data_IF_206075410152
#
_entry.id   IF_206075410152
#
_cell.length_a   1.000
_cell.length_b   1.000
_cell.length_c   1.000
_cell.angle_alpha   90.00
_cell.angle_beta   90.00
_cell.angle_gamma   90.00
#
_symmetry.space_group_name_H-M   'P 1'
#
loop_
_entity.id
_entity.type
_entity.pdbx_description
1 polymer ?
#
# COMPACT_ATOMS: atom_id res chain seq x y z
N UNK A 1 24.40 -30.93 -7.07
CA UNK A 1 23.26 -29.97 -6.41
C UNK A 1 23.35 -28.97 -6.57
N UNK A 2 22.89 -28.14 -7.42
CA UNK A 2 22.93 -27.10 -8.05
C UNK A 2 22.25 -25.77 -7.48
N UNK A 3 23.17 -25.17 -6.47
CA UNK A 3 22.86 -24.05 -5.65
C UNK A 3 22.22 -22.93 -6.02
N UNK A 4 21.96 -22.87 -7.18
CA UNK A 4 20.74 -21.72 -7.76
C UNK A 4 19.26 -21.93 -7.24
N UNK A 5 19.20 -23.21 -7.28
CA UNK A 5 17.21 -23.22 -6.55
C UNK A 5 17.21 -22.88 -5.32
N UNK A 6 18.06 -22.14 -4.44
CA UNK A 6 18.06 -22.44 -3.12
C UNK A 6 17.47 -20.47 -3.06
N UNK A 7 18.06 -19.71 -4.26
CA UNK A 7 18.03 -18.15 -4.44
C UNK A 7 17.07 -17.49 -4.99
N UNK A 8 15.63 -18.36 -6.18
CA UNK A 8 14.26 -18.26 -6.14
C UNK A 8 13.55 -18.40 -5.48
N UNK A 9 13.28 -19.07 -4.09
CA UNK A 9 12.87 -19.03 -2.95
C UNK A 9 12.65 -17.93 -1.81
N UNK A 10 13.67 -16.97 -2.45
CA UNK A 10 13.79 -15.56 -1.52
C UNK A 10 13.34 -14.40 -1.79
N UNK A 11 12.88 -14.64 -3.18
CA UNK A 11 12.40 -13.17 -3.67
C UNK A 11 10.84 -13.46 -3.71
N UNK A 12 10.41 -13.65 -2.25
CA UNK A 12 8.57 -13.35 -2.02
C UNK A 12 8.44 -12.16 -2.21
N UNK A 13 8.47 -11.48 -3.73
CA UNK A 13 7.28 -10.98 -3.84
C UNK A 13 6.61 -10.33 -2.63
N UNK A 14 7.08 -8.68 -2.49
CA UNK A 14 6.38 -7.86 -2.46
C UNK A 14 5.56 -7.68 -3.29
N UNK A 15 4.16 -8.06 -3.80
CA UNK A 15 3.57 -7.84 -5.14
C UNK A 15 2.52 -6.90 -4.27
N UNK A 16 2.60 -5.34 -4.82
CA UNK A 16 1.42 -4.57 -4.82
C UNK A 16 0.82 -5.28 -5.92
N UNK A 17 -0.53 -5.08 -5.04
CA UNK A 17 -1.44 -6.46 -6.11
C UNK A 17 -1.84 -4.89 -7.18
N UNK A 18 -1.38 -3.96 -6.61
CA UNK A 18 -2.31 -2.83 -7.92
C UNK A 18 -1.50 -2.44 -8.48
N UNK A 19 -1.21 -2.39 -9.87
CA UNK A 19 -0.49 -1.70 -11.38
C UNK A 19 -0.38 -0.18 -10.91
N UNK A 20 0.20 0.81 -11.02
CA UNK A 20 -0.16 2.04 -11.58
C UNK A 20 -1.48 2.36 -11.22
N UNK A 21 -1.46 3.45 -10.57
CA UNK A 21 -2.73 3.75 -10.56
C UNK A 21 -2.98 5.14 -10.82
N UNK A 22 -4.57 5.35 -11.26
CA UNK A 22 -4.83 6.58 -11.80
C UNK A 22 -4.73 7.76 -11.16
N UNK A 23 -4.23 9.01 -11.76
CA UNK A 23 -3.67 10.00 -10.45
C UNK A 23 -5.27 10.22 -9.89
N UNK A 24 -6.10 10.65 -10.44
CA UNK A 24 -7.82 10.86 -9.66
C UNK A 24 -7.68 10.02 -8.28
N UNK A 25 -7.45 8.47 -8.36
CA UNK A 25 -7.22 7.92 -7.47
C UNK A 25 -6.53 7.74 -6.07
N UNK A 26 -5.17 8.52 -6.52
CA UNK A 26 -4.06 8.58 -5.51
C UNK A 26 -4.30 10.40 -4.95
N UNK A 27 -4.76 11.02 -5.69
CA UNK A 27 -5.41 12.66 -5.36
C UNK A 27 -6.73 12.90 -4.70
N UNK A 28 -7.30 11.56 -4.80
CA UNK A 28 -9.12 11.68 -4.09
C UNK A 28 -8.74 11.99 -2.38
N UNK A 29 -9.99 12.29 -2.06
CA UNK A 29 -10.07 12.54 -0.64
C UNK A 29 -9.95 11.54 -0.08
N UNK A 30 -9.44 11.08 1.04
CA UNK A 30 -9.03 9.59 1.62
C UNK A 30 -9.54 10.04 3.03
N UNK A 31 -10.06 8.73 2.85
CA UNK A 31 -11.01 8.49 4.34
C UNK A 31 -10.48 7.72 5.26
N UNK A 32 -10.54 8.34 6.55
CA UNK A 32 -10.13 7.10 7.90
C UNK A 32 -11.59 6.47 8.05
N UNK A 33 -11.49 4.99 7.86
CA UNK A 33 -12.78 4.35 7.95
C UNK A 33 -12.69 4.09 9.61
N UNK A 34 -14.13 3.90 9.93
CA UNK A 34 -14.32 3.70 11.13
C UNK A 34 -14.59 1.62 10.98
N UNK A 35 -13.62 1.27 11.56
CA UNK A 35 -13.18 -0.27 11.93
C UNK A 35 -14.43 -1.15 12.57
N UNK A 36 -15.06 -2.39 11.72
CA UNK A 36 -15.60 -3.23 12.63
C UNK A 36 -14.94 -3.71 13.96
N UNK A 37 -15.90 -4.35 14.84
CA UNK A 37 -15.71 -4.86 16.26
C UNK A 37 -14.54 -6.15 15.29
N UNK A 38 -13.14 -6.57 16.37
CA UNK A 38 -12.52 -7.47 15.89
C UNK A 38 -11.46 -7.16 14.59
N UNK A 39 -11.89 -6.03 14.09
CA UNK A 39 -10.82 -5.88 12.85
C UNK A 39 -9.53 -5.17 13.59
N UNK A 40 -8.55 -5.53 13.36
CA UNK A 40 -7.30 -5.57 13.47
C UNK A 40 -6.69 -3.79 13.38
N UNK A 41 -6.45 -3.26 13.77
CA UNK A 41 -5.95 -1.99 13.32
C UNK A 41 -4.91 -2.07 13.27
N UNK A 42 -3.93 -1.57 12.20
CA UNK A 42 -2.93 -1.47 11.49
C UNK A 42 -2.60 0.18 11.10
N UNK A 43 -0.82 0.51 11.29
CA UNK A 43 -0.24 1.26 10.20
C UNK A 43 -0.46 0.93 8.41
N UNK A 44 -1.15 1.49 8.46
CA UNK A 44 -1.62 1.98 6.96
C UNK A 44 -1.08 2.98 6.11
N UNK A 45 -0.43 3.00 4.67
CA UNK A 45 -0.12 4.35 4.09
C UNK A 45 -1.45 4.56 2.92
N UNK A 46 -1.00 5.76 2.56
CA UNK A 46 -2.13 6.83 1.57
C UNK A 46 -1.24 7.59 0.70
N UNK A 47 -1.39 7.59 -0.21
CA UNK A 47 -0.95 8.83 -0.88
C UNK A 47 -1.79 10.19 -0.86
N UNK A 48 -1.24 11.39 -0.02
CA UNK A 48 -1.80 12.20 0.32
C UNK A 48 -1.51 13.64 -0.43
N UNK A 49 -2.69 13.99 -0.99
CA UNK A 49 -2.81 15.05 -2.02
C UNK A 49 -2.18 16.17 -1.80
N UNK A 50 -2.39 16.90 -0.59
CA UNK A 50 -1.77 18.50 -0.25
C UNK A 50 -0.34 18.51 -0.16
N UNK A 51 0.18 17.29 0.42
CA UNK A 51 1.96 16.85 0.22
C UNK A 51 2.19 16.29 -0.26
N UNK A 52 1.61 15.24 -1.33
CA UNK A 52 2.44 14.45 -2.58
C UNK A 52 3.60 13.45 -2.12
N UNK A 53 2.65 13.02 -0.90
CA UNK A 53 3.58 11.85 -0.04
C UNK A 53 2.77 11.02 0.19
N UNK A 54 3.09 9.65 0.71
CA UNK A 54 2.91 8.69 1.34
C UNK A 54 2.84 8.63 2.81
N UNK A 55 1.41 9.18 3.35
CA UNK A 55 0.92 9.38 4.60
C UNK A 55 0.43 8.01 5.48
N UNK A 56 0.96 7.92 7.01
CA UNK A 56 0.41 6.96 7.18
C UNK A 56 -0.98 7.27 8.38
N UNK A 57 -1.62 5.91 8.79
CA UNK A 57 -2.72 6.39 9.15
C UNK A 57 -2.69 4.88 10.20
N UNK A 58 -3.46 4.98 11.48
CA UNK A 58 -3.93 3.59 12.25
C UNK A 58 -5.35 3.90 11.55
N UNK A 59 -5.73 2.72 11.10
CA UNK A 59 -6.98 1.92 10.79
C UNK A 59 -6.96 0.63 10.04
N UNK A 60 -8.19 0.60 9.55
CA UNK A 60 -8.11 -1.34 8.76
C UNK A 60 -8.00 -0.69 7.45
N UNK A 61 -7.63 -0.50 7.07
CA UNK A 61 -7.52 -0.04 5.33
C UNK A 61 -8.27 -0.89 4.27
N UNK A 62 -9.03 -0.46 3.06
CA UNK A 62 -9.74 -0.94 2.26
C UNK A 62 -9.97 -0.66 1.13
N UNK A 63 -9.04 0.48 1.45
CA UNK A 63 -9.70 1.44 -0.41
C UNK A 63 -8.67 1.28 -0.93
N UNK A 64 -8.51 1.77 -2.21
CA UNK A 64 -7.70 1.67 -3.49
C UNK A 64 -6.35 2.39 -3.36
N UNK A 65 -6.74 3.67 -2.53
CA UNK A 65 -5.30 4.41 -2.12
C UNK A 65 -4.84 4.29 -0.22
N UNK A 66 -5.39 2.47 -0.35
CA UNK A 66 -4.60 1.93 1.26
C UNK A 66 -3.60 0.80 0.80
N UNK A 67 -2.54 0.73 1.14
CA UNK A 67 -1.22 0.24 1.15
C UNK A 67 -0.52 -0.59 2.38
N UNK A 68 -0.30 -1.26 2.18
CA UNK A 68 0.63 -2.03 3.78
C UNK A 68 2.11 -1.62 3.87
N UNK A 69 2.58 -1.02 3.27
CA UNK A 69 4.41 -0.23 3.07
C UNK A 69 4.35 0.60 2.26
N UNK A 70 5.36 1.57 2.22
CA UNK A 70 5.64 2.34 1.70
C UNK A 70 5.83 2.42 0.18
N UNK A 71 6.65 1.52 -0.10
CA UNK A 71 7.14 1.03 -1.19
C UNK A 71 6.05 1.13 -2.23
N UNK A 72 4.75 0.21 -1.81
CA UNK A 72 4.05 0.27 -2.83
C UNK A 72 3.26 1.14 -3.23
N UNK A 73 2.98 2.35 -1.86
CA UNK A 73 2.11 3.65 -2.35
C UNK A 73 3.03 4.36 -3.09
N UNK A 74 4.59 4.40 -3.00
CA UNK A 74 4.98 4.99 -3.88
C UNK A 74 4.96 4.32 -5.29
N UNK A 75 5.22 3.13 -5.72
CA UNK A 75 4.85 2.26 -6.49
C UNK A 75 3.73 2.42 -7.40
N UNK A 76 2.77 2.72 -6.49
CA UNK A 76 1.12 2.58 -7.40
C UNK A 76 0.79 3.99 -7.74
N UNK A 77 1.29 5.32 -6.83
CA UNK A 77 0.98 6.93 -6.85
C UNK A 77 2.76 7.44 -6.73
N UNK A 78 3.20 7.47 -8.02
CA UNK A 78 4.39 8.05 -8.16
C UNK A 78 4.20 9.69 -8.62
N UNK A 79 3.43 10.32 -8.09
CA UNK A 79 2.97 11.76 -8.81
C UNK A 79 3.74 12.57 -7.65
#
# INVERSE_FOLDING_TARGET
MKPAIVALCLLAAVVCVIALLPEKVCRAPHSVPTCSQGTPITWTLYFENNTDQCQSYLGCGRGYNDFGIKYCCIDSCPY
#
